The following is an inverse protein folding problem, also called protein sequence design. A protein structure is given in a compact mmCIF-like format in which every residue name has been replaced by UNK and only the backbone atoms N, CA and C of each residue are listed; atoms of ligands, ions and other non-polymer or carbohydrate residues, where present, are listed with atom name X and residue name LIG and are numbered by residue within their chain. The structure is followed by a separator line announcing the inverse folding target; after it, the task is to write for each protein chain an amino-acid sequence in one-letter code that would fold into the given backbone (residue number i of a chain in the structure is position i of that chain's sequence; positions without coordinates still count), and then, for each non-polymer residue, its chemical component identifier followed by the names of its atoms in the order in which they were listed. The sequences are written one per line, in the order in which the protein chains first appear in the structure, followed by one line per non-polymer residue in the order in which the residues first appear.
data_IF_524937442095
#
_entry.id   IF_524937442095
#
_cell.length_a   1.000
_cell.length_b   1.000
_cell.length_c   1.000
_cell.angle_alpha   90.00
_cell.angle_beta   90.00
_cell.angle_gamma   90.00
#
_symmetry.space_group_name_H-M   'P 1'
#
loop_
_entity.id
_entity.type
_entity.pdbx_description
1 polymer ?
#
# COMPACT_ATOMS: atom_id res chain seq x y z
N UNK A 1 0.04 -15.75 -24.99
CA UNK A 1 0.02 -15.76 -23.59
C UNK A 1 -0.58 -16.66 -22.50
N UNK A 2 -0.20 -17.41 -21.67
CA UNK A 2 -1.34 -18.11 -20.90
C UNK A 2 -2.08 -17.10 -20.02
N UNK A 3 -3.22 -17.96 -19.51
CA UNK A 3 -3.53 -17.01 -18.50
C UNK A 3 -3.40 -16.99 -16.67
N UNK A 4 -2.18 -18.22 -16.92
CA UNK A 4 -2.08 -18.77 -15.65
C UNK A 4 -0.77 -17.31 -15.04
N UNK A 5 -0.45 -16.49 -16.14
CA UNK A 5 0.57 -15.57 -15.74
C UNK A 5 -0.26 -14.51 -15.93
N UNK A 6 -1.53 -14.00 -15.15
CA UNK A 6 -1.81 -13.32 -14.87
C UNK A 6 -2.10 -13.51 -13.26
N UNK A 7 -1.81 -14.43 -12.83
CA UNK A 7 -2.14 -14.45 -11.64
C UNK A 7 -1.68 -13.46 -10.73
N UNK A 8 -1.95 -12.49 -9.31
CA UNK A 8 -1.03 -11.49 -9.13
C UNK A 8 -0.91 -10.15 -9.93
N UNK A 9 -1.15 -10.50 -11.39
CA UNK A 9 -0.79 -9.30 -11.72
C UNK A 9 -1.58 -8.36 -12.48
N UNK A 10 -1.84 -6.82 -12.47
CA UNK A 10 -2.91 -6.16 -13.24
C UNK A 10 -2.38 -5.82 -14.26
N UNK A 11 -3.19 -5.80 -15.29
CA UNK A 11 -2.89 -5.48 -17.04
C UNK A 11 -4.07 -4.17 -17.31
N UNK A 12 -3.87 -3.74 -18.06
CA UNK A 12 -4.59 -3.01 -18.54
C UNK A 12 -5.31 -3.14 -19.91
N UNK A 13 -6.61 -2.79 -19.82
CA UNK A 13 -7.21 -3.31 -21.51
C UNK A 13 -6.50 -3.77 -22.90
N UNK A 14 -6.04 -2.24 -23.05
CA UNK A 14 -5.52 -2.52 -24.09
C UNK A 14 -3.96 -3.14 -23.85
N UNK A 15 -3.28 -3.67 -23.46
CA UNK A 15 -2.35 -4.76 -23.40
C UNK A 15 -2.50 -5.92 -22.68
N UNK A 16 -4.07 -6.58 -23.23
CA UNK A 16 -3.99 -8.06 -22.66
C UNK A 16 -5.05 -8.58 -24.03
N UNK A 17 -3.71 -9.76 -24.93
CA UNK A 17 -4.96 -10.22 -26.26
C UNK A 17 -5.60 -11.52 -25.53
N UNK A 18 -6.74 -10.94 -26.24
CA UNK A 18 -7.59 -12.02 -26.19
C UNK A 18 -8.99 -11.90 -24.76
N UNK A 19 -9.02 -10.89 -24.49
CA UNK A 19 -10.02 -10.47 -23.58
C UNK A 19 -11.29 -11.47 -23.50
N UNK A 20 -12.23 -11.51 -24.53
CA UNK A 20 -13.23 -12.47 -24.92
C UNK A 20 -12.89 -13.68 -24.32
N UNK A 21 -12.17 -14.20 -23.76
CA UNK A 21 -12.35 -15.84 -23.52
C UNK A 21 -12.16 -16.06 -22.00
N UNK A 22 -11.39 -14.88 -21.11
CA UNK A 22 -11.20 -14.76 -19.78
C UNK A 22 -12.02 -14.30 -19.43
N UNK A 23 -12.60 -13.43 -19.74
CA UNK A 23 -13.87 -12.36 -19.31
C UNK A 23 -14.67 -12.88 -18.41
N UNK A 24 -15.02 -13.80 -18.31
CA UNK A 24 -16.23 -14.96 -16.80
C UNK A 24 -14.78 -14.70 -15.50
N UNK A 25 -13.93 -14.89 -15.75
CA UNK A 25 -13.08 -15.59 -14.66
C UNK A 25 -12.02 -13.84 -14.36
N UNK A 26 -12.03 -13.13 -14.79
CA UNK A 26 -11.83 -11.84 -14.88
C UNK A 26 -11.93 -10.73 -13.78
N UNK A 27 -11.42 -10.01 -12.83
CA UNK A 27 -11.52 -9.15 -11.90
C UNK A 27 -11.61 -8.09 -12.40
N UNK A 28 -12.67 -7.37 -12.47
CA UNK A 28 -12.07 -5.84 -13.29
C UNK A 28 -12.07 -4.31 -11.92
N UNK A 29 -11.37 -3.73 -11.90
CA UNK A 29 -11.21 -2.74 -11.07
C UNK A 29 -11.32 -1.25 -11.77
N UNK A 30 -11.63 -0.43 -11.74
CA UNK A 30 -11.26 1.17 -12.10
C UNK A 30 -9.77 1.09 -11.70
N UNK A 31 -9.33 2.13 -13.03
CA UNK A 31 -7.56 1.81 -12.68
C UNK A 31 -7.34 3.43 -11.97
N UNK A 32 -7.70 3.99 -11.47
CA UNK A 32 -8.23 5.00 -10.80
C UNK A 32 -9.06 5.50 -10.01
N UNK A 33 -8.94 5.87 -8.50
CA UNK A 33 -10.33 6.38 -7.78
C UNK A 33 -10.12 7.74 -7.60
N UNK A 34 -11.10 8.61 -8.18
CA UNK A 34 -11.04 9.95 -8.27
C UNK A 34 -11.80 10.71 -6.97
N UNK A 35 -11.22 11.34 -6.12
CA UNK A 35 -11.83 11.95 -5.04
C UNK A 35 -12.25 13.60 -4.97
N UNK A 36 -12.44 14.30 -4.16
CA UNK A 36 -12.55 16.18 -4.60
C UNK A 36 -11.17 16.55 -5.07
N UNK A 37 -10.09 16.57 -4.51
CA UNK A 37 -8.58 17.14 -4.63
C UNK A 37 -7.61 16.22 -5.31
N UNK A 38 -8.00 14.87 -4.78
CA UNK A 38 -6.89 13.60 -5.40
C UNK A 38 -7.29 12.84 -6.29
N UNK A 39 -6.47 12.12 -7.15
CA UNK A 39 -6.34 11.22 -7.65
C UNK A 39 -5.70 9.99 -7.28
N UNK A 40 -6.33 8.71 -6.66
CA UNK A 40 -5.71 7.83 -6.13
C UNK A 40 -5.59 6.54 -7.86
N UNK A 41 -4.08 6.35 -7.49
CA UNK A 41 -3.76 4.92 -8.75
C UNK A 41 -4.55 3.40 -8.09
N UNK A 42 -5.33 3.03 -8.37
CA UNK A 42 -5.73 1.64 -7.77
C UNK A 42 -3.99 0.45 -7.91
N UNK A 43 -3.11 0.83 -9.30
CA UNK A 43 -2.09 0.22 -9.69
C UNK A 43 -1.31 0.03 -8.34
N UNK A 44 -0.52 1.81 -8.34
CA UNK A 44 0.46 1.81 -7.08
C UNK A 44 -0.24 2.20 -6.14
N UNK A 45 -1.35 2.49 -5.91
CA UNK A 45 -1.76 2.79 -4.87
C UNK A 45 -1.37 4.62 -4.64
N UNK A 46 -0.86 5.39 -5.13
CA UNK A 46 -0.23 6.91 -5.21
C UNK A 46 -1.24 7.85 -5.23
N UNK A 47 -1.32 8.55 -4.27
CA UNK A 47 -1.94 9.93 -4.57
C UNK A 47 -1.50 11.05 -5.00
N UNK A 48 -2.04 11.15 -6.41
CA UNK A 48 -1.73 12.50 -6.97
C UNK A 48 -2.53 13.71 -6.81
N UNK A 49 -2.39 14.92 -6.98
CA UNK A 49 -3.29 15.73 -6.66
C UNK A 49 -3.73 16.28 -8.46
N UNK A 50 -5.43 16.46 -7.89
CA UNK A 50 -6.01 16.22 -9.28
C UNK A 50 -5.60 17.37 -10.92
N UNK A 51 -4.95 18.76 -10.11
CA UNK A 51 -4.50 20.11 -10.99
C UNK A 51 -3.62 19.45 -11.53
N UNK A 52 -2.51 18.65 -10.97
CA UNK A 52 -1.08 18.87 -11.69
C UNK A 52 -0.92 17.75 -12.68
N UNK A 53 -2.54 16.33 -12.75
CA UNK A 53 -2.37 15.49 -13.61
C UNK A 53 -3.29 14.95 -14.61
N UNK A 54 -4.01 16.01 -14.76
CA UNK A 54 -5.23 16.43 -15.40
C UNK A 54 -4.91 16.35 -17.20
N UNK A 55 -5.70 15.66 -17.81
CA UNK A 55 -5.51 16.02 -18.97
C UNK A 55 -6.81 16.91 -19.94
N UNK A 56 -6.37 17.44 -21.02
CA UNK A 56 -7.15 17.97 -21.66
C UNK A 56 -9.14 17.47 -22.14
N UNK A 57 -8.75 16.33 -21.99
CA UNK A 57 -10.74 15.76 -21.74
C UNK A 57 -10.83 15.33 -20.35
N UNK A 58 -10.60 16.11 -19.61
CA UNK A 58 -10.90 15.82 -17.52
C UNK A 58 -10.31 14.39 -17.44
N UNK A 59 -9.80 14.02 -18.15
CA UNK A 59 -8.84 12.40 -17.44
C UNK A 59 -8.13 12.59 -16.41
N UNK A 60 -7.33 11.93 -15.74
CA UNK A 60 -6.09 11.89 -14.65
C UNK A 60 -5.24 10.88 -15.45
N UNK A 61 -4.10 11.04 -15.23
CA UNK A 61 -2.67 10.06 -15.18
C UNK A 61 -1.90 10.05 -14.30
N UNK A 62 -1.10 8.84 -13.98
CA UNK A 62 -0.56 8.71 -12.88
C UNK A 62 0.64 8.57 -12.99
N UNK A 63 1.53 9.25 -12.59
CA UNK A 63 2.73 9.57 -13.41
C UNK A 63 4.03 9.04 -12.88
N UNK A 64 3.87 7.73 -11.56
CA UNK A 64 4.75 6.81 -11.85
C UNK A 64 4.52 5.57 -11.81
N UNK A 65 3.46 5.46 -12.63
CA UNK A 65 2.90 4.21 -13.53
C UNK A 65 3.29 4.47 -15.00
N UNK A 66 4.16 5.76 -15.27
CA UNK A 66 4.22 6.20 -16.57
C UNK A 66 4.95 4.92 -17.15
N UNK A 67 6.39 4.88 -16.78
CA UNK A 67 7.22 3.47 -17.15
C UNK A 67 6.40 2.65 -17.87
N UNK A 68 5.37 1.95 -16.67
CA UNK A 68 4.96 1.05 -16.75
C UNK A 68 3.86 0.45 -17.63
N UNK A 69 3.32 1.56 -18.45
CA UNK A 69 1.97 1.91 -19.17
C UNK A 69 1.48 2.89 -18.59
N UNK A 70 1.36 3.87 -19.47
CA UNK A 70 -0.06 5.54 -19.06
C UNK A 70 -0.76 4.93 -18.50
N UNK A 71 -1.39 4.85 -17.51
CA UNK A 71 -2.64 4.84 -16.34
C UNK A 71 -3.49 6.02 -16.47
N UNK A 72 -4.57 5.86 -16.84
CA UNK A 72 -5.64 7.00 -16.77
C UNK A 72 -6.89 6.69 -16.43
N UNK A 73 -7.49 7.56 -16.00
CA UNK A 73 -8.81 7.41 -14.94
C UNK A 73 -9.94 6.77 -16.13
N UNK A 74 -9.57 6.54 -16.85
CA UNK A 74 -11.11 5.80 -17.74
C UNK A 74 -10.66 4.53 -18.25
N UNK A 75 -9.74 4.07 -17.81
CA UNK A 75 -9.09 2.37 -18.41
C UNK A 75 -9.66 1.42 -17.15
N UNK A 76 -9.19 0.35 -17.09
CA UNK A 76 -9.70 -0.64 -16.04
C UNK A 76 -8.93 -1.32 -16.08
N UNK A 77 -8.43 -1.75 -15.00
CA UNK A 77 -7.72 -2.90 -14.71
C UNK A 77 -7.98 -4.30 -13.97
N UNK A 78 -7.70 -5.55 -14.86
CA UNK A 78 -7.78 -6.73 -14.97
C UNK A 78 -6.67 -7.95 -14.42
N UNK A 79 -7.16 -8.19 -13.32
CA UNK A 79 -6.79 -9.25 -12.92
C UNK A 79 -7.72 -11.02 -12.70
N UNK A 80 -6.74 -11.72 -12.97
CA UNK A 80 -7.47 -13.26 -11.89
C UNK A 80 -7.04 -13.65 -10.50
N UNK A 81 -8.20 -14.09 -10.08
CA UNK A 81 -7.94 -14.60 -8.24
C UNK A 81 -7.14 -15.03 -8.06
N UNK A 82 -6.32 -15.25 -7.12
CA UNK A 82 -5.29 -16.09 -7.19
C UNK A 82 -6.04 -17.23 -6.35
N UNK A 83 -5.49 -18.50 -6.65
CA UNK A 83 -6.12 -19.25 -6.43
C UNK A 83 -5.52 -20.01 -4.68
N UNK A 84 -4.57 -19.78 -4.50
CA UNK A 84 -3.82 -20.30 -3.02
C UNK A 84 -4.72 -19.13 -1.96
N UNK A 85 -5.51 -20.05 -1.43
CA UNK A 85 -5.92 -20.11 -0.19
C UNK A 85 -5.27 -19.87 1.00
N UNK A 86 -4.50 -18.92 1.66
CA UNK A 86 -3.82 -19.02 2.72
C UNK A 86 -4.71 -18.99 3.90
N UNK A 87 -4.28 -19.65 4.40
CA UNK A 87 -5.34 -19.46 6.28
C UNK A 87 -5.07 -18.21 6.39
N UNK A 88 -5.98 -17.48 6.66
CA UNK A 88 -5.85 -16.03 7.66
C UNK A 88 -5.14 -16.38 8.81
N UNK A 89 -3.95 -16.00 9.34
CA UNK A 89 -3.72 -16.07 10.80
C UNK A 89 -4.52 -15.58 11.28
N UNK A 90 -5.23 -16.02 12.24
CA UNK A 90 -5.71 -15.26 13.37
C UNK A 90 -4.85 -14.45 14.21
N UNK A 91 -4.94 -13.16 14.29
CA UNK A 91 -4.02 -11.94 15.39
C UNK A 91 -4.41 -12.79 16.98
N UNK A 92 -3.66 -13.98 17.26
CA UNK A 92 -3.93 -14.07 18.45
C UNK A 92 -3.24 -12.80 18.75
N UNK A 93 -3.89 -12.32 19.35
CA UNK A 93 -3.77 -11.06 20.39
C UNK A 93 -2.65 -11.38 21.15
N UNK A 94 -1.92 -11.13 21.33
CA UNK A 94 -0.37 -11.55 21.75
C UNK A 94 -0.80 -10.53 23.34
N UNK A 95 -0.92 -11.40 24.44
CA UNK A 95 -1.42 -10.66 25.61
C UNK A 95 -0.13 -9.60 25.93
N UNK A 96 -0.66 -8.57 26.26
CA UNK A 96 0.33 -7.68 27.22
C UNK A 96 0.95 -8.05 28.02
N UNK A 97 0.64 -8.92 28.60
CA UNK A 97 1.08 -9.58 29.75
C UNK A 97 1.92 -10.22 29.77
N UNK A 98 2.75 -10.95 28.99
CA UNK A 98 3.87 -11.64 28.92
C UNK A 98 5.39 -10.90 29.48
N UNK A 99 5.00 -10.56 30.53
CA UNK A 99 6.44 -9.84 31.40
C UNK A 99 5.72 -10.90 33.05
N UNK A 100 5.59 -12.16 33.12
CA UNK A 100 5.44 -12.82 34.29
C UNK A 100 6.51 -13.32 34.38
N UNK A 101 7.54 -13.08 35.11
CA UNK A 101 9.21 -14.17 34.78
C UNK A 101 9.55 -13.37 35.91
N UNK A 102 10.18 -12.47 36.25
CA UNK A 102 11.14 -11.89 37.20
C UNK A 102 11.20 -13.18 38.05
N UNK A 103 11.91 -14.53 38.03
CA UNK A 103 11.65 -14.90 39.62
C UNK A 103 13.51 -14.43 39.87
N UNK A 104 13.58 -14.02 41.56
CA UNK A 104 14.37 -13.47 42.27
C UNK A 104 15.66 -14.20 41.51
N UNK A 105 16.66 -13.45 40.85
CA UNK A 105 18.17 -13.60 41.32
C UNK A 105 19.33 -12.92 40.72
N UNK A 106 19.71 -11.44 41.82
CA UNK A 106 20.27 -10.58 41.49
C UNK A 106 21.11 -10.61 40.14
N UNK A 107 20.86 -9.52 39.62
CA UNK A 107 22.08 -9.02 38.49
C UNK A 107 22.59 -9.66 37.52
N UNK A 108 21.38 -9.73 36.86
CA UNK A 108 21.89 -9.64 35.37
C UNK A 108 20.14 -9.78 34.29
N UNK A 109 19.65 -8.88 34.32
CA UNK A 109 18.76 -8.72 33.09
C UNK A 109 19.01 -7.40 32.81
N UNK A 110 20.06 -7.49 31.57
CA UNK A 110 19.62 -6.19 30.67
C UNK A 110 19.35 -6.83 29.38
N UNK A 111 18.39 -6.05 28.55
CA UNK A 111 17.74 -6.36 27.57
C UNK A 111 16.32 -6.80 27.38
N UNK A 112 15.37 -6.67 27.80
CA UNK A 112 14.30 -6.52 27.69
C UNK A 112 13.51 -5.43 27.94
N UNK A 113 13.41 -4.42 26.54
CA UNK A 113 12.66 -3.45 26.18
C UNK A 113 13.21 -3.01 24.52
N UNK A 114 13.10 -3.95 23.49
CA UNK A 114 13.05 -3.49 22.28
C UNK A 114 11.94 -2.15 22.07
N UNK A 115 12.49 -1.20 22.21
CA UNK A 115 11.73 0.25 22.11
C UNK A 115 11.76 0.44 20.69
N UNK A 116 10.51 0.46 20.44
CA UNK A 116 10.16 0.92 18.73
C UNK A 116 10.39 1.89 18.45
N UNK A 117 10.94 2.58 17.38
CA UNK A 117 11.69 3.61 16.92
C UNK A 117 10.48 3.97 16.14
N UNK A 118 9.34 4.32 16.51
CA UNK A 118 8.77 5.02 15.56
C UNK A 118 7.42 5.97 16.40
N UNK A 119 7.64 6.85 17.06
CA UNK A 119 7.11 8.25 17.43
C UNK A 119 7.59 9.19 17.87
N UNK A 120 7.29 10.02 16.58
CA UNK A 120 6.81 11.59 16.96
C UNK A 120 7.69 12.83 17.41
N UNK A 121 8.23 13.71 16.47
CA UNK A 121 7.96 15.11 16.78
C UNK A 121 9.41 15.96 17.26
N UNK A 122 10.36 15.96 16.18
CA UNK A 122 11.41 16.68 15.82
C UNK A 122 10.25 18.34 16.14
N UNK A 123 10.01 18.97 17.35
CA UNK A 123 10.16 19.68 18.01
C UNK A 123 10.01 20.23 19.29
N UNK A 124 10.76 20.73 20.40
CA UNK A 124 11.22 21.17 21.28
C UNK A 124 12.32 21.81 21.48
N UNK A 125 12.46 22.91 21.42
CA UNK A 125 12.75 24.65 22.19
C UNK A 125 14.09 24.17 23.19
N UNK A 126 14.62 25.38 23.23
CA UNK A 126 15.16 26.18 24.34
C UNK A 126 16.30 25.30 25.08
N UNK A 127 17.56 26.12 25.22
CA UNK A 127 18.39 26.20 26.07
C UNK A 127 18.82 27.27 26.56
N UNK A 128 18.10 27.98 27.86
CA UNK A 128 17.87 29.19 28.18
C UNK A 128 19.55 29.73 28.52
N UNK A 129 19.43 31.08 28.44
CA UNK A 129 19.61 32.25 29.26
C UNK A 129 20.10 31.63 31.03
N UNK A 130 21.47 31.44 31.07
CA UNK A 130 21.68 33.00 32.41
C UNK A 130 23.44 33.24 32.40
N UNK A 131 23.32 34.46 32.70
CA UNK A 131 24.38 35.49 33.74
C UNK A 131 25.45 34.65 34.18
N UNK A 132 26.60 35.60 33.93
CA UNK A 132 27.03 36.50 34.77
C UNK A 132 28.23 37.32 33.72
#
# INVERSE_FOLDING_TARGET
MQATQLFGRQLLADTMPNVAEWQPKLLRRPAMTLTAQWAICQRCGQRTVKQTVQLPRNNYYCPHCFQLGRVTSDQWLWSLPEPNQFAKLVKLDRPADACSGCLQSRNQCNFCCWSDPFTVGSDRRRQNRNAV
#
